data_IF_629574144801
#
_entry.id   IF_629574144801
#
_cell.length_a   1.000
_cell.length_b   1.000
_cell.length_c   1.000
_cell.angle_alpha   90.00
_cell.angle_beta   90.00
_cell.angle_gamma   90.00
#
_symmetry.space_group_name_H-M   'P 1'
#
loop_
_entity.id
_entity.type
_entity.pdbx_description
1 polymer ?
#
# COMPACT_ATOMS: atom_id res chain seq x y z
N UNK A 1 0.95 -8.16 -12.75
CA UNK A 1 1.01 -6.83 -13.22
C UNK A 1 -0.08 -6.26 -13.90
N UNK A 2 -1.88 -6.60 -13.48
CA UNK A 2 -3.09 -6.42 -14.15
C UNK A 2 -3.02 -4.92 -14.86
N UNK A 3 -3.29 -4.02 -13.82
CA UNK A 3 -3.14 -2.68 -14.13
C UNK A 3 -2.08 -2.34 -15.15
N UNK A 4 -0.94 -2.32 -15.20
CA UNK A 4 0.08 -1.70 -15.45
C UNK A 4 0.14 -2.40 -17.19
N UNK A 5 -0.53 -3.52 -17.57
CA UNK A 5 -0.68 -4.31 -18.78
C UNK A 5 -2.11 -3.36 -19.31
N UNK A 6 -2.99 -3.26 -18.45
CA UNK A 6 -3.62 -2.32 -18.90
C UNK A 6 -3.53 -0.88 -19.46
N UNK A 7 -1.94 -0.66 -19.40
CA UNK A 7 -1.89 1.32 -19.56
C UNK A 7 -1.97 2.14 -18.49
N UNK A 8 -2.16 1.48 -16.79
CA UNK A 8 -2.47 2.29 -15.89
C UNK A 8 -0.84 2.65 -15.80
N UNK A 9 -0.63 4.13 -15.67
CA UNK A 9 0.64 4.85 -15.15
C UNK A 9 1.36 4.90 -14.21
N UNK A 10 0.12 4.51 -13.23
CA UNK A 10 0.61 4.28 -11.35
C UNK A 10 -0.25 3.41 -10.80
N UNK A 11 0.03 2.56 -10.15
CA UNK A 11 -0.59 2.01 -8.81
C UNK A 11 -1.02 2.60 -7.69
N UNK A 12 -2.07 2.68 -7.28
CA UNK A 12 -2.65 3.00 -5.58
C UNK A 12 -2.22 1.69 -4.48
N UNK A 13 -1.72 1.96 -3.91
CA UNK A 13 -1.02 0.71 -3.11
C UNK A 13 -2.02 1.60 -1.54
N UNK A 14 -3.39 0.98 -1.50
CA UNK A 14 -4.70 1.27 -0.90
C UNK A 14 -4.00 0.37 0.59
N UNK A 15 -4.76 1.32 1.88
CA UNK A 15 -4.31 0.58 2.67
C UNK A 15 -5.78 -0.58 3.13
N UNK A 16 -6.71 -0.50 2.84
CA UNK A 16 -8.11 -1.45 2.44
C UNK A 16 -7.70 -2.70 1.95
N UNK A 17 -6.86 -1.94 0.84
CA UNK A 17 -6.76 -3.14 -0.35
C UNK A 17 -5.99 -4.55 0.90
N UNK A 18 -4.21 -3.58 0.93
CA UNK A 18 -3.64 -4.52 1.83
C UNK A 18 -3.98 -5.34 3.21
N UNK A 19 -4.77 -4.55 3.71
CA UNK A 19 -5.51 -4.88 5.13
C UNK A 19 -6.08 -6.34 4.52
N UNK A 20 -7.65 -5.82 3.74
CA UNK A 20 -7.90 -7.29 3.03
C UNK A 20 -7.85 -8.08 2.74
N UNK A 21 -6.30 -8.29 1.91
CA UNK A 21 -5.49 -9.73 1.60
C UNK A 21 -5.60 -10.18 3.02
N UNK A 22 -4.88 -9.57 4.10
CA UNK A 22 -4.67 -10.11 5.55
C UNK A 22 -5.59 -10.37 6.39
N UNK A 23 -6.76 -10.26 5.92
CA UNK A 23 -8.40 -10.27 6.62
C UNK A 23 -7.95 -9.75 7.95
N UNK A 24 -7.43 -8.32 7.64
CA UNK A 24 -8.01 -7.35 8.46
C UNK A 24 -8.61 -6.41 8.28
N UNK A 25 -9.40 -5.36 9.38
CA UNK A 25 -9.87 -4.45 9.14
C UNK A 25 -8.90 -3.12 8.58
N UNK A 26 -9.34 -2.33 7.89
CA UNK A 26 -8.29 -1.15 7.08
C UNK A 26 -8.40 0.20 8.69
N UNK A 27 -7.76 0.65 8.26
CA UNK A 27 -7.83 2.12 9.32
C UNK A 27 -6.68 1.52 10.19
N UNK A 28 -5.15 1.73 10.31
CA UNK A 28 -3.98 1.04 11.08
C UNK A 28 -3.94 -0.01 11.72
N UNK A 29 -4.69 -0.90 11.87
CA UNK A 29 -5.23 -2.47 12.27
C UNK A 29 -3.54 -2.99 11.80
N UNK A 30 -3.38 -3.06 10.34
CA UNK A 30 -1.95 -3.49 10.48
C UNK A 30 -0.80 -2.17 10.16
N UNK A 31 0.11 -2.20 11.20
CA UNK A 31 0.78 -0.67 11.56
C UNK A 31 1.81 -0.69 10.54
N UNK A 32 2.57 0.30 10.39
CA UNK A 32 3.12 1.29 9.77
C UNK A 32 4.49 0.20 8.95
N UNK A 33 4.81 -0.85 9.57
CA UNK A 33 6.05 -1.61 8.89
C UNK A 33 5.67 -2.21 7.96
N UNK A 34 4.19 -3.31 8.50
CA UNK A 34 3.29 -4.24 7.60
C UNK A 34 3.10 -3.48 6.30
N UNK A 35 2.84 -1.91 6.49
CA UNK A 35 1.74 -1.50 5.39
C UNK A 35 2.98 -1.07 4.20
N UNK A 36 4.14 -0.72 5.11
CA UNK A 36 5.77 -0.16 4.21
C UNK A 36 5.68 -1.55 3.44
N UNK A 37 6.10 -2.34 4.26
CA UNK A 37 6.16 -4.22 3.62
C UNK A 37 5.28 -4.45 2.44
N UNK A 38 4.48 -4.77 2.64
CA UNK A 38 3.26 -5.01 1.65
C UNK A 38 3.41 -3.66 0.51
N UNK A 39 3.65 -2.61 0.55
CA UNK A 39 3.78 -1.54 -0.77
C UNK A 39 4.75 -1.63 -0.95
N UNK A 40 6.52 -2.27 -0.29
CA UNK A 40 7.52 -2.75 -1.22
C UNK A 40 7.45 -3.94 -1.66
N UNK A 41 6.43 -5.12 -1.77
CA UNK A 41 6.12 -5.86 -2.55
C UNK A 41 5.54 -5.84 -3.85
N UNK A 42 4.82 -4.94 -3.80
CA UNK A 42 4.03 -4.49 -4.57
C UNK A 42 4.78 -3.51 -5.63
N UNK A 43 5.80 -2.50 -5.32
CA UNK A 43 6.87 -1.81 -5.92
C UNK A 43 7.76 -2.63 -7.00
N UNK A 44 8.09 -4.20 -6.23
CA UNK A 44 9.29 -4.54 -6.62
C UNK A 44 8.38 -5.13 -7.98
N UNK A 45 7.04 -5.60 -7.68
CA UNK A 45 6.26 -6.18 -8.68
C UNK A 45 5.87 -5.54 -10.02
N UNK A 46 5.74 -4.40 -9.93
CA UNK A 46 5.21 -3.76 -11.51
C UNK A 46 6.21 -2.56 -11.64
N UNK A 47 6.48 -1.91 -13.00
CA UNK A 47 7.39 -1.04 -13.51
C UNK A 47 7.16 0.29 -13.36
N UNK A 48 5.64 0.65 -13.19
CA UNK A 48 5.05 2.21 -12.87
C UNK A 48 5.17 2.21 -11.76
N UNK A 49 5.17 3.71 -11.42
CA UNK A 49 5.19 4.17 -9.75
C UNK A 49 3.77 3.90 -9.05
N UNK A 50 4.15 3.60 -7.39
CA UNK A 50 3.05 3.61 -6.53
C UNK A 50 2.95 4.40 -5.76
N UNK A 51 1.44 4.28 -5.22
CA UNK A 51 1.74 5.68 -4.36
C UNK A 51 1.00 5.12 -3.42
N UNK A 52 1.76 5.51 -1.89
CA UNK A 52 1.44 4.89 -0.90
C UNK A 52 0.44 4.99 0.08
N UNK A 53 -0.76 4.38 0.66
CA UNK A 53 -1.22 5.38 1.69
C UNK A 53 -0.86 5.23 3.07
N UNK A 54 -0.78 6.16 3.35
CA UNK A 54 0.06 6.80 4.76
C UNK A 54 -1.30 6.50 5.84
N UNK A 55 -2.49 6.37 5.82
CA UNK A 55 -3.05 6.36 6.91
C UNK A 55 -3.03 7.80 7.19
N UNK A 56 -3.20 7.87 8.51
CA UNK A 56 -3.24 9.20 9.56
C UNK A 56 -1.51 9.46 9.84
N UNK A 57 -0.75 8.91 9.41
CA UNK A 57 0.46 8.66 9.38
C UNK A 57 1.32 7.69 10.70
N UNK A 58 0.35 6.99 10.92
CA UNK A 58 0.21 6.06 11.88
C UNK A 58 1.42 6.34 13.50
N UNK A 59 1.15 7.68 13.72
CA UNK A 59 1.72 8.47 14.93
C UNK A 59 1.73 10.04 14.66
N UNK A 60 2.48 10.62 15.33
CA UNK A 60 2.78 11.87 15.44
C UNK A 60 3.35 12.87 14.54
N UNK A 61 3.57 13.86 14.17
CA UNK A 61 4.35 14.76 13.30
C UNK A 61 6.08 14.19 13.39
N UNK A 62 6.57 13.61 14.38
CA UNK A 62 8.05 12.62 14.10
C UNK A 62 7.91 11.32 13.85
N UNK A 63 7.07 10.84 13.80
CA UNK A 63 6.99 9.59 12.80
C UNK A 63 6.99 9.49 11.56
#
# INVERSE_FOLDING_TARGET
MLFEHLGFQAIQGSSAAIAATLGRRDGEVIGRGRTIGSTREIAAAVSVPINADGEAGYGGPEQ
#
